data_IF_336278415336
#
_entry.id   IF_336278415336
#
_cell.length_a   1.000
_cell.length_b   1.000
_cell.length_c   1.000
_cell.angle_alpha   90.00
_cell.angle_beta   90.00
_cell.angle_gamma   90.00
#
_symmetry.space_group_name_H-M   'P 1'
#
loop_
_entity.id
_entity.type
_entity.pdbx_description
1 polymer ?
#
# COMPACT_ATOMS: atom_id res chain seq x y z
N UNK A 1 3.78 -22.04 -37.40
CA UNK A 1 4.40 -21.98 -36.77
C UNK A 1 4.09 -21.96 -35.49
N UNK A 2 4.70 -23.33 -34.40
CA UNK A 2 4.41 -23.73 -33.11
C UNK A 2 5.38 -22.04 -32.14
N UNK A 3 4.28 -21.27 -32.01
CA UNK A 3 4.76 -20.15 -31.46
C UNK A 3 5.13 -20.74 -29.77
N UNK A 4 6.63 -20.78 -29.81
CA UNK A 4 7.25 -21.36 -28.26
C UNK A 4 6.65 -19.95 -27.54
N UNK A 5 5.10 -20.75 -26.40
CA UNK A 5 5.09 -19.61 -25.40
C UNK A 5 5.85 -18.90 -24.68
N UNK A 6 6.10 -17.95 -24.33
CA UNK A 6 7.16 -16.97 -23.39
C UNK A 6 6.56 -17.65 -21.85
N UNK A 7 7.85 -18.05 -21.63
CA UNK A 7 7.02 -17.98 -19.83
C UNK A 7 8.28 -16.39 -19.19
N UNK A 8 7.42 -15.62 -18.33
CA UNK A 8 7.78 -14.97 -17.39
C UNK A 8 8.31 -15.87 -15.84
N UNK A 9 9.19 -15.33 -15.58
CA UNK A 9 9.88 -15.99 -14.40
C UNK A 9 10.00 -15.06 -13.13
N UNK A 10 9.22 -15.70 -12.21
CA UNK A 10 9.30 -14.50 -10.94
C UNK A 10 9.64 -15.12 -9.57
N UNK A 11 10.26 -14.11 -8.55
CA UNK A 11 10.41 -14.47 -7.28
C UNK A 11 10.02 -13.69 -6.42
N UNK A 12 9.39 -13.88 -5.10
CA UNK A 12 8.86 -13.45 -4.04
C UNK A 12 9.71 -13.26 -3.16
N UNK A 13 9.67 -11.82 -2.53
CA UNK A 13 10.87 -11.66 -1.30
C UNK A 13 9.07 -12.15 0.09
N UNK A 14 9.66 -12.59 0.94
CA UNK A 14 8.67 -12.88 2.08
C UNK A 14 7.17 -13.62 1.21
N UNK A 15 6.65 -14.32 2.12
CA UNK A 15 5.85 -15.50 2.32
C UNK A 15 4.94 -14.90 3.84
N UNK A 16 4.11 -14.24 3.77
CA UNK A 16 3.82 -13.59 4.58
C UNK A 16 1.83 -13.67 3.93
N UNK A 17 1.05 -13.04 4.63
CA UNK A 17 0.06 -13.28 3.84
C UNK A 17 -0.21 -12.63 2.90
N UNK A 18 0.14 -11.35 2.64
CA UNK A 18 0.68 -11.13 0.81
C UNK A 18 0.87 -12.06 0.57
N UNK A 19 2.23 -12.34 -0.05
CA UNK A 19 2.94 -12.83 -0.60
C UNK A 19 2.66 -14.16 -0.59
N UNK A 20 1.94 -15.08 0.44
CA UNK A 20 0.96 -16.28 0.19
C UNK A 20 -0.35 -15.86 -0.88
N UNK A 21 -0.73 -14.41 -0.53
CA UNK A 21 -2.21 -14.86 -1.58
C UNK A 21 -1.50 -14.34 -2.90
N UNK A 22 -0.07 -13.57 -3.34
CA UNK A 22 0.34 -13.41 -4.72
C UNK A 22 0.56 -14.92 -4.98
N UNK A 23 1.15 -15.71 -4.44
CA UNK A 23 2.13 -16.94 -4.59
C UNK A 23 0.42 -17.56 -5.23
N UNK A 24 -0.91 -18.03 -4.43
CA UNK A 24 -1.90 -18.78 -4.40
C UNK A 24 -2.38 -18.39 -5.90
N UNK A 25 -2.58 -16.86 -5.94
CA UNK A 25 -3.44 -16.41 -7.24
C UNK A 25 -2.72 -16.63 -9.09
N UNK A 26 -1.19 -16.38 -8.80
CA UNK A 26 -0.40 -16.93 -9.81
C UNK A 26 -0.83 -18.44 -10.03
N UNK A 27 -0.77 -19.38 -9.04
CA UNK A 27 -1.27 -20.38 -9.36
C UNK A 27 -2.60 -20.48 -9.82
N UNK A 28 -3.34 -20.18 -8.85
CA UNK A 28 -4.96 -20.50 -9.57
C UNK A 28 -5.10 -19.76 -10.58
N UNK A 29 -4.32 -18.76 -10.95
CA UNK A 29 -5.43 -18.01 -12.13
C UNK A 29 -4.25 -17.90 -13.57
N UNK A 30 -3.22 -18.97 -13.34
CA UNK A 30 -2.17 -19.07 -14.41
C UNK A 30 -2.66 -18.78 -15.91
N UNK A 31 -3.83 -19.61 -16.43
CA UNK A 31 -4.93 -19.74 -17.20
C UNK A 31 -5.50 -18.40 -17.85
N UNK A 32 -5.90 -17.71 -16.66
CA UNK A 32 -6.52 -16.17 -17.15
C UNK A 32 -5.05 -15.01 -17.51
N UNK A 33 -4.35 -15.19 -16.85
CA UNK A 33 -3.19 -14.61 -16.71
C UNK A 33 -2.11 -14.68 -18.54
N UNK A 34 -2.00 -16.14 -18.31
CA UNK A 34 -1.56 -17.09 -19.91
C UNK A 34 -2.64 -15.73 -21.43
N UNK A 35 -3.55 -15.92 -21.32
CA UNK A 35 -4.61 -15.01 -22.27
C UNK A 35 -4.32 -13.98 -22.17
N UNK A 36 -4.38 -12.86 -21.07
CA UNK A 36 -4.17 -11.75 -20.62
C UNK A 36 -2.73 -10.78 -21.39
N UNK A 37 -1.33 -11.67 -20.81
CA UNK A 37 -0.60 -11.27 -21.42
C UNK A 37 -0.08 -11.76 -22.39
N UNK A 38 -0.58 -12.75 -22.35
CA UNK A 38 -0.05 -13.58 -23.89
C UNK A 38 1.59 -14.44 -24.20
N UNK A 39 1.82 -14.68 -22.35
CA UNK A 39 2.63 -15.22 -21.93
C UNK A 39 2.29 -16.36 -20.16
N UNK A 40 3.28 -17.35 -19.69
CA UNK A 40 3.02 -17.69 -18.68
C UNK A 40 3.94 -17.15 -17.84
N UNK A 41 3.47 -17.24 -16.64
CA UNK A 41 4.17 -16.45 -15.05
C UNK A 41 4.18 -17.68 -14.21
N UNK A 42 5.23 -17.70 -13.76
CA UNK A 42 5.91 -19.04 -12.83
C UNK A 42 6.80 -18.39 -12.23
N UNK A 43 6.54 -19.02 -10.49
CA UNK A 43 7.12 -18.38 -9.75
C UNK A 43 8.50 -19.78 -9.30
N UNK A 44 9.59 -19.03 -9.78
CA UNK A 44 10.65 -20.05 -9.50
C UNK A 44 11.43 -19.73 -8.33
N UNK A 45 11.67 -19.00 -7.16
CA UNK A 45 12.08 -18.67 -6.16
C UNK A 45 11.58 -17.68 -5.12
N UNK A 46 11.16 -17.81 -3.93
CA UNK A 46 10.82 -17.32 -2.80
C UNK A 46 11.64 -17.40 -1.81
N UNK A 47 12.25 -15.95 -0.99
CA UNK A 47 12.97 -16.08 -0.30
C UNK A 47 11.70 -15.70 0.92
N UNK A 48 12.72 -16.34 2.17
CA UNK A 48 11.74 -16.87 3.34
C UNK A 48 13.30 -16.46 4.34
N UNK A 49 12.43 -15.86 5.65
CA UNK A 49 13.54 -15.83 6.79
C UNK A 49 13.69 -17.48 7.55
N UNK A 50 12.60 -17.50 7.57
CA UNK A 50 12.75 -19.23 8.33
C UNK A 50 12.50 -20.22 7.20
N UNK A 51 13.34 -21.24 6.91
CA UNK A 51 13.40 -22.45 6.25
C UNK A 51 12.62 -23.33 7.09
N UNK A 52 12.56 -23.64 8.06
CA UNK A 52 11.80 -24.44 8.47
C UNK A 52 10.32 -24.64 9.13
N UNK A 53 9.87 -22.98 8.63
CA UNK A 53 8.62 -23.09 8.71
C UNK A 53 7.80 -23.59 8.01
N UNK A 54 6.77 -24.60 8.45
CA UNK A 54 5.58 -25.18 7.69
C UNK A 54 4.78 -23.93 6.53
N UNK A 55 4.25 -24.42 5.36
CA UNK A 55 3.78 -23.47 4.58
C UNK A 55 3.07 -24.29 3.50
N UNK A 56 1.56 -24.53 4.02
CA UNK A 56 0.47 -25.15 3.29
C UNK A 56 0.59 -24.77 1.61
N UNK A 57 0.74 -26.04 0.65
CA UNK A 57 0.35 -25.59 -0.83
C UNK A 57 1.53 -24.85 -1.42
N UNK A 58 2.56 -24.31 -0.63
CA UNK A 58 3.58 -24.17 -1.45
C UNK A 58 4.70 -25.19 -1.29
N UNK A 59 4.85 -25.33 -2.73
CA UNK A 59 6.10 -26.45 -3.32
C UNK A 59 7.89 -25.78 -2.44
N UNK A 60 8.38 -26.49 -1.60
CA UNK A 60 9.59 -26.80 -0.79
C UNK A 60 10.22 -26.40 -1.58
N UNK A 61 10.87 -27.01 -2.52
CA UNK A 61 11.83 -26.40 -3.84
C UNK A 61 12.37 -25.22 -4.54
N UNK A 62 10.85 -24.54 -4.03
CA UNK A 62 11.08 -23.19 -4.45
C UNK A 62 11.56 -21.70 -3.39
N UNK A 63 11.68 -22.70 -2.21
CA UNK A 63 12.05 -21.68 -0.89
C UNK A 63 13.49 -21.69 -1.07
N UNK A 64 13.97 -20.69 -0.58
CA UNK A 64 15.69 -20.11 -0.37
C UNK A 64 15.39 -19.07 0.75
N UNK A 65 16.51 -19.21 1.69
CA UNK A 65 17.03 -18.39 2.49
C UNK A 65 18.23 -16.97 2.15
N UNK A 66 18.80 -17.86 0.94
CA UNK A 66 19.87 -17.02 0.04
C UNK A 66 19.31 -16.06 -0.51
N UNK A 67 19.64 -14.55 -0.58
CA UNK A 67 19.42 -13.80 -1.86
C UNK A 67 19.95 -14.05 -3.18
N UNK A 68 21.20 -13.82 -3.03
CA UNK A 68 21.92 -14.67 -3.93
C UNK A 68 21.55 -15.81 -5.07
N UNK A 69 20.53 -16.56 -4.37
CA UNK A 69 19.40 -17.17 -5.36
C UNK A 69 18.80 -16.92 -6.60
N UNK A 70 18.58 -15.69 -6.26
CA UNK A 70 17.24 -14.67 -7.06
C UNK A 70 18.54 -13.44 -7.51
N UNK A 71 19.14 -12.54 -7.00
CA UNK A 71 19.72 -11.46 -8.09
C UNK A 71 20.64 -12.64 -9.24
N UNK A 72 20.93 -13.39 -8.71
CA UNK A 72 21.95 -13.59 -9.72
C UNK A 72 21.34 -15.02 -11.02
N UNK A 73 20.64 -14.94 -10.48
CA UNK A 73 19.48 -15.68 -11.36
C UNK A 73 19.08 -15.00 -12.88
N UNK A 74 19.53 -15.29 -13.86
CA UNK A 74 19.21 -14.65 -15.39
C UNK A 74 17.96 -15.02 -15.61
N UNK A 75 16.84 -15.76 -15.38
CA UNK A 75 15.70 -16.14 -15.82
C UNK A 75 14.64 -15.75 -15.00
N UNK A 76 15.01 -15.22 -13.78
CA UNK A 76 14.31 -14.20 -12.84
C UNK A 76 14.06 -12.43 -13.63
N UNK A 77 12.90 -12.44 -14.27
CA UNK A 77 12.92 -11.29 -14.97
C UNK A 77 11.77 -10.13 -13.69
N UNK A 78 11.26 -10.85 -13.05
CA UNK A 78 10.23 -10.11 -11.62
C UNK A 78 10.76 -10.19 -10.78
N UNK A 79 10.73 -9.48 -9.49
CA UNK A 79 10.49 -9.50 -8.54
C UNK A 79 9.73 -8.90 -7.34
N UNK A 80 9.05 -9.43 -6.62
CA UNK A 80 7.83 -8.96 -5.98
C UNK A 80 8.02 -9.19 -4.58
N UNK A 81 8.42 -7.86 -4.11
CA UNK A 81 8.88 -7.44 -2.82
C UNK A 81 7.64 -7.39 -1.54
N UNK A 82 7.75 -8.10 -0.88
CA UNK A 82 6.55 -8.46 -0.23
C UNK A 82 6.53 -7.89 1.69
N UNK A 83 8.03 -8.11 1.66
CA UNK A 83 8.57 -8.20 3.37
C UNK A 83 8.08 -7.31 4.08
N UNK A 84 7.87 -6.24 4.01
CA UNK A 84 7.95 -4.91 4.56
C UNK A 84 9.32 -3.96 5.46
N UNK A 85 8.78 -3.34 5.95
CA UNK A 85 10.20 -2.39 6.55
C UNK A 85 10.78 -1.73 5.33
N UNK A 86 11.70 -1.13 5.85
CA UNK A 86 13.07 -0.43 5.26
C UNK A 86 14.20 -1.46 4.58
N UNK A 87 14.58 -1.79 5.55
CA UNK A 87 15.84 -3.00 5.31
C UNK A 87 15.63 -4.64 5.60
N UNK A 88 15.58 -5.27 4.83
CA UNK A 88 16.65 -5.18 3.73
C UNK A 88 15.72 -5.38 2.39
N UNK A 89 14.79 -4.87 2.57
CA UNK A 89 14.00 -4.46 1.28
C UNK A 89 14.31 -3.47 0.42
N UNK A 90 14.96 -2.18 0.84
CA UNK A 90 15.43 -1.14 -0.05
C UNK A 90 17.07 -2.02 -0.86
N UNK A 91 17.84 -2.74 0.05
CA UNK A 91 18.90 -2.67 -0.68
C UNK A 91 18.58 -3.97 -1.34
N UNK A 92 17.75 -5.15 -1.43
CA UNK A 92 17.32 -6.17 -2.26
C UNK A 92 16.48 -5.53 -3.69
N UNK A 93 15.68 -4.45 -3.47
CA UNK A 93 15.37 -3.49 -4.22
C UNK A 93 15.95 -3.29 -5.42
N UNK A 94 16.93 -2.33 -4.89
CA UNK A 94 17.82 -1.70 -5.52
C UNK A 94 18.91 -2.33 -6.43
N UNK A 95 19.50 -3.76 -5.75
CA UNK A 95 20.27 -4.44 -6.78
C UNK A 95 19.37 -4.90 -7.57
N UNK A 96 18.05 -5.52 -7.39
CA UNK A 96 17.41 -6.18 -8.37
C UNK A 96 17.21 -5.27 -9.73
N UNK A 97 16.95 -3.75 -9.82
CA UNK A 97 16.84 -2.48 -10.38
C UNK A 97 17.57 -2.81 -11.40
N UNK A 98 19.04 -2.86 -10.39
CA UNK A 98 20.21 -2.52 -11.17
C UNK A 98 21.12 -3.80 -11.98
N UNK A 99 20.51 -5.03 -11.73
CA UNK A 99 20.51 -6.39 -12.58
C UNK A 99 19.05 -6.11 -13.71
N UNK A 100 18.47 -5.06 -13.86
CA UNK A 100 17.84 -5.54 -14.84
C UNK A 100 16.53 -5.91 -14.82
N UNK A 101 16.14 -6.59 -13.30
CA UNK A 101 14.83 -7.09 -12.98
C UNK A 101 14.10 -5.67 -12.80
N UNK A 102 13.05 -6.49 -13.23
CA UNK A 102 11.09 -5.23 -13.06
C UNK A 102 11.16 -5.57 -11.29
N UNK A 103 10.42 -4.74 -10.74
CA UNK A 103 9.81 -4.96 -9.64
C UNK A 103 8.92 -4.39 -8.92
N UNK A 104 7.92 -5.32 -8.28
CA UNK A 104 6.50 -4.88 -7.36
C UNK A 104 6.67 -5.04 -6.30
N UNK A 105 6.52 -4.01 -5.59
CA UNK A 105 6.46 -3.97 -4.45
C UNK A 105 4.64 -2.96 -3.45
N UNK A 106 4.39 -3.75 -2.43
CA UNK A 106 3.69 -3.40 -1.60
C UNK A 106 4.06 -2.21 -0.12
N UNK A 107 5.21 -2.43 -0.76
CA UNK A 107 5.56 -1.87 0.91
C UNK A 107 5.64 -0.03 1.10
N UNK A 108 4.48 0.65 1.91
CA UNK A 108 4.47 1.78 1.79
C UNK A 108 5.48 2.33 2.49
N UNK A 109 5.76 2.18 3.32
CA UNK A 109 6.78 2.43 4.72
C UNK A 109 7.88 2.99 3.84
N UNK A 110 8.88 2.34 2.66
CA UNK A 110 9.71 2.52 2.31
C UNK A 110 9.62 3.11 1.16
N UNK A 111 8.93 3.04 0.34
CA UNK A 111 8.11 3.97 -0.33
C UNK A 111 7.87 5.40 -0.13
N UNK A 112 6.94 5.63 0.63
CA UNK A 112 6.82 6.91 1.16
C UNK A 112 8.33 7.83 1.60
N UNK A 113 9.28 6.95 2.22
CA UNK A 113 10.64 7.68 2.63
C UNK A 113 11.68 7.63 1.23
N UNK A 114 11.69 6.55 0.76
CA UNK A 114 12.78 6.77 -0.86
C UNK A 114 12.27 6.06 -1.86
N UNK A 115 10.96 6.60 -2.17
CA UNK A 115 10.75 5.73 -3.38
C UNK A 115 11.25 6.85 -4.21
N UNK A 116 11.67 8.26 -4.66
CA UNK A 116 12.68 8.77 -5.46
C UNK A 116 13.61 7.90 -5.47
N UNK A 117 14.43 7.44 -4.71
CA UNK A 117 15.82 6.62 -5.40
C UNK A 117 15.04 5.65 -5.83
N UNK A 118 14.44 4.82 -6.02
CA UNK A 118 14.19 3.42 -6.24
C UNK A 118 13.28 4.02 -7.55
N UNK A 119 12.32 4.65 -7.83
CA UNK A 119 12.01 5.40 -8.97
C UNK A 119 12.90 5.96 -10.02
N UNK A 120 13.94 6.44 -9.50
CA UNK A 120 15.49 7.00 -10.62
C UNK A 120 16.74 5.69 -10.87
N UNK A 121 16.39 4.97 -9.49
CA UNK A 121 17.08 3.71 -10.12
C UNK A 121 16.38 2.69 -11.15
N UNK A 122 15.31 2.86 -10.92
CA UNK A 122 14.46 1.87 -11.84
C UNK A 122 14.69 2.47 -13.53
N UNK A 123 14.84 3.81 -13.59
CA UNK A 123 14.79 4.59 -14.72
C UNK A 123 16.13 4.74 -15.73
N UNK A 124 17.29 5.02 -14.59
CA UNK A 124 18.31 4.63 -14.78
C UNK A 124 18.81 3.07 -15.71
N UNK A 125 17.96 2.19 -14.78
CA UNK A 125 18.39 0.96 -15.72
C UNK A 125 17.60 0.41 -16.68
N UNK A 126 16.58 1.21 -17.15
CA UNK A 126 15.26 0.77 -18.40
C UNK A 126 14.49 -0.07 -17.74
N UNK A 127 14.41 -0.21 -16.20
CA UNK A 127 13.31 -1.32 -15.92
C UNK A 127 12.32 -0.81 -15.10
N UNK A 128 10.98 -1.51 -14.62
CA UNK A 128 10.22 -1.01 -13.92
C UNK A 128 9.88 -1.61 -12.36
N UNK A 129 9.76 -0.09 -11.85
CA UNK A 129 8.96 -0.57 -10.71
C UNK A 129 7.92 0.08 -10.49
N UNK A 130 6.93 -0.86 -10.27
CA UNK A 130 5.75 -0.97 -9.92
C UNK A 130 5.17 -1.01 -8.49
N UNK A 131 3.77 -0.10 -7.87
CA UNK A 131 3.74 -0.25 -6.65
C UNK A 131 2.19 0.43 -6.09
N UNK A 132 1.34 -0.39 -7.08
CA UNK A 132 0.14 -0.16 -6.67
C UNK A 132 -1.02 -0.84 -5.48
N UNK A 133 -0.25 -1.80 -4.98
CA UNK A 133 -0.92 -2.45 -3.55
C UNK A 133 -0.13 -1.70 -2.48
N UNK A 134 0.91 -0.54 -2.50
CA UNK A 134 1.29 0.14 -1.61
C UNK A 134 0.54 1.66 -0.93
N UNK A 135 -0.78 1.90 -1.92
CA UNK A 135 -1.72 2.81 -1.15
C UNK A 135 -3.05 1.69 -1.91
N UNK A 136 -4.31 2.10 -0.91
CA UNK A 136 -5.67 1.61 -1.02
C UNK A 136 -5.49 0.54 -2.14
N UNK A 137 -5.12 -0.65 -1.03
CA UNK A 137 -5.30 -2.09 -1.42
C UNK A 137 -6.71 -2.58 -1.82
N UNK A 138 -6.75 -3.31 -3.11
CA UNK A 138 -7.76 -3.82 -3.97
C UNK A 138 -8.32 -2.08 -4.83
N UNK A 139 -8.00 -1.15 -4.04
CA UNK A 139 -8.60 0.47 -4.89
C UNK A 139 -7.65 0.43 -5.77
N UNK A 140 -7.64 0.44 -7.29
CA UNK A 140 -6.97 1.18 -8.28
C UNK A 140 -6.90 2.52 -8.01
N UNK A 141 -5.37 3.02 -8.06
CA UNK A 141 -5.25 4.50 -7.88
C UNK A 141 -4.44 5.34 -8.05
N UNK A 142 -2.84 4.42 -7.62
CA UNK A 142 -1.39 4.98 -8.34
C UNK A 142 -1.58 5.16 -9.99
N UNK A 143 -2.06 3.57 -10.35
CA UNK A 143 -2.13 3.57 -12.24
C UNK A 143 -3.13 4.52 -12.90
N UNK A 144 -4.08 4.80 -12.39
CA UNK A 144 -4.94 6.05 -12.79
C UNK A 144 -4.44 7.04 -12.52
N UNK A 145 -3.82 7.54 -11.39
CA UNK A 145 -2.78 9.03 -11.36
C UNK A 145 -1.63 8.83 -12.30
N UNK A 146 -1.27 7.76 -12.45
CA UNK A 146 0.21 8.01 -12.98
C UNK A 146 -0.52 7.85 -14.93
N UNK A 147 -1.62 7.03 -15.38
CA UNK A 147 -1.70 6.97 -16.51
C UNK A 147 -2.92 8.03 -17.60
N UNK A 148 -4.20 7.74 -16.70
CA UNK A 148 -5.23 7.95 -17.17
C UNK A 148 -5.54 9.43 -16.94
N UNK A 149 -4.68 10.33 -15.65
CA UNK A 149 -4.43 11.55 -15.26
C UNK A 149 -3.28 12.13 -15.50
N UNK A 150 -2.92 11.61 -16.55
CA UNK A 150 -1.30 11.99 -16.50
C UNK A 150 -1.25 13.32 -17.13
N UNK A 151 -1.78 13.88 -17.75
CA UNK A 151 -2.10 15.53 -18.49
C UNK A 151 -2.65 16.41 -17.97
N UNK A 152 -3.17 15.92 -16.61
CA UNK A 152 -4.15 16.75 -16.17
C UNK A 152 -3.26 17.59 -14.61
N UNK A 153 -3.92 18.56 -14.59
CA UNK A 153 -3.19 19.34 -13.37
C UNK A 153 -3.76 19.21 -11.98
N UNK A 154 -3.48 17.87 -11.20
CA UNK A 154 -4.23 17.70 -10.08
C UNK A 154 -3.91 18.68 -9.16
N UNK A 155 -4.95 19.35 -8.96
CA UNK A 155 -4.88 20.28 -7.47
C UNK A 155 -4.93 20.21 -5.66
N UNK A 156 -5.70 18.60 -5.88
CA UNK A 156 -6.17 18.32 -4.61
C UNK A 156 -6.28 16.87 -4.33
N UNK A 157 -5.85 16.09 -3.54
CA UNK A 157 -5.78 14.61 -3.13
C UNK A 157 -6.40 14.82 -1.77
N UNK A 158 -7.89 14.23 -1.57
CA UNK A 158 -8.67 13.85 -0.24
C UNK A 158 -9.18 12.52 -0.13
N UNK A 159 -8.92 11.83 0.64
CA UNK A 159 -8.93 10.63 0.63
C UNK A 159 -9.08 10.26 2.33
N UNK A 160 -10.19 9.41 2.32
CA UNK A 160 -9.63 8.53 3.67
C UNK A 160 -9.01 7.00 3.54
N UNK A 161 -8.20 6.35 3.83
CA UNK A 161 -6.99 6.34 3.26
C UNK A 161 -6.02 4.96 4.34
N UNK A 162 -7.68 5.23 5.61
CA UNK A 162 -6.87 4.13 6.83
C UNK A 162 -8.28 3.48 7.07
N UNK A 163 -8.69 2.29 6.99
CA UNK A 163 -9.88 1.90 7.30
C UNK A 163 -10.00 1.58 8.77
N UNK A 164 -9.26 0.97 9.67
CA UNK A 164 -9.19 0.49 10.82
C UNK A 164 -9.66 2.37 11.54
N UNK A 165 -9.28 3.50 11.19
CA UNK A 165 -9.59 4.55 12.04
C UNK A 165 -11.00 4.54 11.58
N UNK A 166 -11.12 4.97 10.57
CA UNK A 166 -12.96 5.51 9.59
C UNK A 166 -14.19 4.08 10.19
N UNK A 167 -13.76 2.61 10.37
CA UNK A 167 -14.36 1.47 10.97
C UNK A 167 -14.71 2.38 12.25
N UNK A 168 -13.31 2.81 13.18
CA UNK A 168 -13.77 3.40 14.73
C UNK A 168 -14.40 4.59 15.11
N UNK A 169 -14.09 5.23 14.35
CA UNK A 169 -14.98 7.30 13.99
C UNK A 169 -16.67 6.01 13.51
N UNK A 170 -17.06 5.68 12.76
CA UNK A 170 -18.39 5.50 12.12
C UNK A 170 -18.64 4.36 13.79
N UNK A 171 -18.18 3.66 14.33
CA UNK A 171 -18.53 2.75 15.74
C UNK A 171 -18.92 3.98 16.32
N UNK A 172 -18.43 5.00 16.69
CA UNK A 172 -18.65 6.11 17.87
C UNK A 172 -19.40 7.20 17.35
N UNK A 173 -19.25 7.27 15.98
CA UNK A 173 -20.77 8.04 15.24
C UNK A 173 -22.13 7.37 15.34
N UNK A 174 -22.26 6.53 15.24
CA UNK A 174 -23.38 5.30 15.04
C UNK A 174 -24.20 4.51 15.93
N UNK A 175 -23.40 3.82 16.67
CA UNK A 175 -23.30 3.29 18.17
C UNK A 175 -23.42 4.04 19.59
N UNK A 176 -22.41 5.17 19.19
CA UNK A 176 -22.37 6.16 20.35
C UNK A 176 -21.22 5.54 21.20
N UNK A 177 -20.65 5.04 21.10
CA UNK A 177 -19.36 4.15 21.45
C UNK A 177 -17.83 5.21 21.73
N UNK A 178 -17.66 4.91 23.38
CA UNK A 178 -16.01 5.67 23.38
C UNK A 178 -15.08 4.96 22.42
N UNK A 179 -13.81 6.20 22.58
CA UNK A 179 -13.13 5.53 21.46
C UNK A 179 -12.23 3.75 21.78
N UNK A 180 -12.30 4.11 23.25
CA UNK A 180 -11.79 2.81 23.67
C UNK A 180 -12.48 1.49 23.36
N UNK A 181 -13.81 1.46 23.45
CA UNK A 181 -14.62 0.10 23.54
C UNK A 181 -14.60 0.09 21.75
N UNK A 182 -14.91 1.32 21.25
CA UNK A 182 -14.61 0.86 19.23
C UNK A 182 -13.05 0.73 18.67
N UNK A 183 -11.97 1.06 20.05
CA UNK A 183 -10.52 0.23 19.44
C UNK A 183 -10.78 -1.20 19.38
N UNK A 184 -10.93 -1.80 21.26
CA UNK A 184 -11.07 -2.92 21.27
C UNK A 184 -12.14 -4.02 20.40
N UNK A 185 -13.02 -3.17 19.87
CA UNK A 185 -14.14 -4.24 19.04
C UNK A 185 -13.61 -4.07 17.76
N UNK A 186 -12.97 -3.46 16.84
CA UNK A 186 -11.56 -3.31 16.28
C UNK A 186 -10.89 -4.69 15.99
N UNK A 187 -10.01 -4.30 17.51
CA UNK A 187 -9.42 -6.17 17.44
C UNK A 187 -9.67 -6.77 17.41
N UNK A 188 -10.83 -7.08 18.03
CA UNK A 188 -11.51 -8.53 18.34
C UNK A 188 -12.03 -9.13 16.60
N UNK A 189 -12.28 -8.45 15.87
CA UNK A 189 -13.02 -8.18 14.44
C UNK A 189 -11.21 -8.59 13.55
N UNK A 190 -10.06 -8.17 14.00
CA UNK A 190 -9.19 -8.43 13.11
C UNK A 190 -8.93 -6.91 12.56
N UNK A 191 -9.80 -6.06 12.73
CA UNK A 191 -9.24 -4.82 11.78
C UNK A 191 -7.90 -4.08 12.46
N UNK A 192 -7.63 -3.89 13.58
CA UNK A 192 -7.10 -3.54 14.05
C UNK A 192 -5.80 -4.52 14.72
N UNK A 193 -4.66 -4.05 14.65
CA UNK A 193 -3.39 -5.26 15.30
C UNK A 193 -3.46 -4.71 17.17
N UNK A 194 -2.62 -5.62 17.52
CA UNK A 194 -2.58 -5.64 19.41
C UNK A 194 -2.13 -4.27 19.26
N UNK A 195 -0.88 -3.39 18.39
CA UNK A 195 -0.27 -2.52 18.47
C UNK A 195 -1.43 -1.28 17.30
N UNK A 196 -2.38 -0.92 17.51
CA UNK A 196 -2.60 0.08 16.70
C UNK A 196 -2.13 1.59 16.45
N UNK A 197 -1.13 1.76 16.81
CA UNK A 197 -0.11 3.40 16.88
C UNK A 197 -0.60 3.78 15.77
N UNK A 198 0.38 3.15 14.39
CA UNK A 198 0.39 3.06 13.27
C UNK A 198 -1.30 3.49 12.20
N UNK A 199 -2.32 3.57 12.77
CA UNK A 199 -3.98 3.43 12.69
C UNK A 199 -4.00 4.67 12.90
N UNK A 200 -4.34 4.47 14.73
CA UNK A 200 -4.88 5.45 15.65
C UNK A 200 -4.13 7.05 15.36
N UNK A 201 -2.69 6.70 15.25
CA UNK A 201 -2.07 8.44 15.36
C UNK A 201 -1.63 8.80 14.00
N UNK A 202 -2.82 8.09 12.86
CA UNK A 202 -2.59 8.56 11.66
C UNK A 202 -0.88 8.46 10.42
N UNK A 203 -0.58 7.87 11.03
CA UNK A 203 0.78 7.57 10.59
C UNK A 203 0.81 6.37 9.10
N UNK A 204 0.04 5.57 9.27
CA UNK A 204 -0.20 4.64 8.47
C UNK A 204 -1.16 5.49 6.62
N UNK A 205 -1.64 6.40 7.24
CA UNK A 205 -2.46 7.80 6.43
C UNK A 205 -1.56 8.74 6.03
N UNK A 206 -0.70 8.82 6.82
CA UNK A 206 0.26 9.97 6.61
C UNK A 206 1.61 9.60 5.08
N UNK A 207 1.56 8.12 5.18
CA UNK A 207 2.30 7.39 4.56
C UNK A 207 2.14 7.21 2.89
N UNK A 208 0.93 6.90 2.99
CA UNK A 208 -0.53 6.57 2.27
C UNK A 208 -0.47 8.20 1.07
N UNK A 209 -0.84 9.02 2.05
CA UNK A 209 -1.13 10.78 1.18
C UNK A 209 0.52 11.19 0.50
N UNK A 210 1.87 10.93 1.24
CA UNK A 210 2.95 11.51 0.85
C UNK A 210 3.06 10.98 -0.29
N UNK A 211 2.59 9.70 -0.70
CA UNK A 211 3.13 8.52 -1.96
C UNK A 211 2.02 9.50 -3.07
N UNK A 212 0.63 9.16 -2.19
CA UNK A 212 -0.46 10.35 -3.78
C UNK A 212 0.26 11.42 -4.10
N UNK A 213 0.65 12.46 -3.08
CA UNK A 213 0.53 13.88 -3.19
C UNK A 213 2.08 13.45 -3.94
N UNK A 214 3.42 13.01 -3.98
CA UNK A 214 4.56 13.12 -4.81
C UNK A 214 3.75 12.23 -6.17
N UNK A 215 2.95 11.60 -6.61
CA UNK A 215 2.62 11.55 -7.94
C UNK A 215 1.54 12.32 -8.35
N UNK A 216 0.62 12.78 -7.91
CA UNK A 216 -0.49 13.72 -7.69
C UNK A 216 0.23 15.30 -8.47
N UNK A 217 1.52 15.56 -8.02
CA UNK A 217 1.96 17.05 -7.69
C UNK A 217 3.52 16.93 -8.82
N UNK A 218 3.78 15.57 -9.29
CA UNK A 218 4.76 15.29 -10.22
C UNK A 218 6.09 16.09 -8.92
N UNK A 219 6.22 15.95 -7.80
CA UNK A 219 7.20 16.62 -6.86
C UNK A 219 7.16 15.35 -5.59
N UNK A 220 8.71 15.74 -5.04
CA UNK A 220 9.05 14.68 -3.80
C UNK A 220 8.38 15.17 -2.61
N UNK A 221 7.40 14.46 -1.98
CA UNK A 221 6.93 14.52 -0.89
C UNK A 221 7.15 13.04 -0.14
N UNK A 222 7.83 13.64 0.99
CA UNK A 222 8.23 12.57 1.92
C UNK A 222 7.58 12.15 3.46
N UNK A 223 7.54 11.36 3.66
CA UNK A 223 6.47 10.71 4.92
C UNK A 223 6.67 12.20 6.14
N UNK A 224 8.43 12.00 6.89
CA UNK A 224 8.91 13.13 7.92
C UNK A 224 8.47 14.51 7.89
N UNK A 225 7.98 14.87 5.93
CA UNK A 225 7.66 16.39 5.95
C UNK A 225 5.83 16.43 6.10
N UNK A 226 4.93 15.30 6.08
CA UNK A 226 4.07 14.67 6.63
C UNK A 226 3.13 15.33 7.83
N UNK A 227 2.39 16.56 8.22
CA UNK A 227 1.76 16.92 9.18
C UNK A 227 0.67 15.37 9.62
N UNK A 228 0.95 14.69 10.75
CA UNK A 228 -0.15 13.58 11.13
C UNK A 228 -0.95 14.24 12.88
N UNK A 229 -1.88 14.27 12.44
CA UNK A 229 -2.88 14.25 13.94
C UNK A 229 -3.94 12.71 13.58
N UNK A 230 -3.50 11.86 14.50
CA UNK A 230 -4.57 10.70 14.70
C UNK A 230 -5.76 10.95 15.49
N UNK A 231 -6.50 9.71 15.64
CA UNK A 231 -8.03 9.79 16.41
C UNK A 231 -8.22 9.76 18.08
N UNK A 232 -6.86 9.47 18.43
CA UNK A 232 -6.88 9.08 19.91
C UNK A 232 -7.40 10.40 21.16
N UNK A 233 -7.61 11.07 20.12
CA UNK A 233 -8.36 12.33 21.29
C UNK A 233 -10.09 13.00 20.87
N UNK A 234 -10.60 11.91 19.95
CA UNK A 234 -11.51 12.24 19.42
C UNK A 234 -12.85 11.91 20.86
N UNK A 235 -13.35 12.58 20.99
CA UNK A 235 -14.45 12.18 22.42
C UNK A 235 -15.99 11.66 21.78
N UNK A 236 -16.75 11.08 22.48
CA UNK A 236 -18.28 11.12 22.35
C UNK A 236 -18.63 12.34 22.20
N UNK A 237 -17.88 13.71 22.75
CA UNK A 237 -18.89 14.49 22.76
C UNK A 237 -18.16 15.47 21.42
N UNK A 238 -17.39 15.45 20.79
CA UNK A 238 -16.98 15.86 19.43
C UNK A 238 -17.92 15.37 18.67
N UNK A 239 -18.18 14.04 18.59
CA UNK A 239 -19.22 13.16 17.89
C UNK A 239 -20.34 13.99 17.58
N UNK A 240 -21.03 14.41 18.92
CA UNK A 240 -22.23 14.88 19.48
C UNK A 240 -22.22 16.46 18.77
N UNK A 241 -21.14 17.23 18.55
CA UNK A 241 -21.17 18.36 18.33
C UNK A 241 -21.23 18.34 16.97
N UNK A 242 -20.52 17.68 15.92
CA UNK A 242 -20.18 17.10 14.81
C UNK A 242 -21.68 16.57 14.44
N UNK A 243 -22.30 16.11 14.92
CA UNK A 243 -23.74 15.96 14.30
C UNK A 243 -24.74 17.49 14.32
N UNK A 244 -24.68 17.98 15.58
CA UNK A 244 -25.38 19.41 15.45
C UNK A 244 -24.73 20.33 14.48
N UNK A 245 -24.05 20.39 13.77
CA UNK A 245 -23.85 20.57 12.38
C UNK A 245 -23.82 20.19 10.97
N UNK A 246 -24.85 19.28 11.41
CA UNK A 246 -25.31 18.61 10.03
C UNK A 246 -23.77 17.58 9.38
N UNK A 247 -22.99 17.03 10.53
CA UNK A 247 -21.59 16.21 10.00
C UNK A 247 -20.93 15.53 10.33
N UNK A 248 -20.33 14.43 10.13
CA UNK A 248 -19.55 13.49 10.83
C UNK A 248 -17.90 13.77 10.81
N UNK A 249 -17.27 13.19 11.43
CA UNK A 249 -15.92 13.22 11.64
C UNK A 249 -15.09 12.45 10.98
N UNK A 250 -14.47 12.68 9.97
CA UNK A 250 -13.31 11.33 9.29
C UNK A 250 -11.91 11.64 9.89
N UNK A 251 -11.30 10.50 9.40
CA UNK A 251 -9.75 10.77 9.46
C UNK A 251 -9.35 11.07 8.41
N UNK A 252 -8.99 12.13 7.46
CA UNK A 252 -8.71 12.19 6.29
C UNK A 252 -7.23 12.81 5.66
N UNK A 253 -6.80 11.65 4.89
CA UNK A 253 -5.64 11.93 4.30
C UNK A 253 -5.61 13.24 3.09
N UNK A 254 -5.02 14.47 3.43
CA UNK A 254 -5.15 15.62 2.45
C UNK A 254 -3.56 16.69 1.94
N UNK A 255 -3.48 16.24 0.89
CA UNK A 255 -2.65 17.23 -0.08
C UNK A 255 -3.58 18.30 -1.41
N UNK A 256 -2.80 19.45 -1.05
CA UNK A 256 -2.89 20.55 -1.63
C UNK A 256 -1.52 21.02 -2.84
N UNK A 257 -1.74 21.36 -4.00
CA UNK A 257 -0.96 22.09 -4.92
C UNK A 257 -1.09 23.67 -4.46
N UNK A 258 -0.59 24.40 -3.78
CA UNK A 258 -1.00 25.77 -3.67
C UNK A 258 0.12 26.43 -4.43
N UNK A 259 -0.65 27.93 -4.43
CA UNK A 259 1.24 28.49 -4.96
C UNK A 259 2.28 29.18 -4.45
N UNK A 260 2.11 28.75 -2.79
CA UNK A 260 2.97 29.08 -1.91
C UNK A 260 4.05 27.55 -1.64
N UNK A 261 3.35 26.38 -2.46
CA UNK A 261 4.04 25.18 -2.18
C UNK A 261 3.24 23.98 -2.35
N UNK A 262 3.49 23.07 -1.42
CA UNK A 262 3.09 21.23 -1.17
C UNK A 262 2.35 21.61 -0.17
N UNK A 263 0.90 21.68 0.46
CA UNK A 263 0.46 21.16 1.80
C UNK A 263 -0.08 19.64 1.81
N UNK A 264 0.64 18.84 2.75
CA UNK A 264 0.31 17.84 2.98
C UNK A 264 0.11 17.40 4.29
N UNK A 265 -0.71 16.84 4.29
CA UNK A 265 -1.13 16.19 6.63
C UNK A 265 -2.60 15.04 6.09
N UNK A 266 -2.28 14.66 7.58
CA UNK A 266 -3.44 13.72 7.77
C UNK A 266 -4.12 14.43 9.37
N UNK A 267 -5.22 14.30 9.08
CA UNK A 267 -5.73 15.01 10.38
C UNK A 267 -7.52 14.62 10.82
N UNK A 268 -8.04 14.40 11.90
CA UNK A 268 -9.50 14.22 12.04
C UNK A 268 -10.51 15.88 11.46
N UNK A 269 -11.26 15.30 10.52
CA UNK A 269 -11.91 16.57 9.80
C UNK A 269 -13.32 16.17 10.33
N UNK A 270 -14.02 17.36 10.24
CA UNK A 270 -15.62 17.64 10.63
C UNK A 270 -16.12 17.95 8.79
N UNK A 271 -16.55 17.01 7.78
CA UNK A 271 -17.45 16.73 6.95
C UNK A 271 -18.68 17.02 7.79
N UNK A 272 -19.38 17.96 6.07
CA UNK A 272 -20.96 17.70 5.93
C UNK A 272 -21.52 16.18 5.49
N UNK A 273 -22.64 15.87 5.91
CA UNK A 273 -23.13 14.85 5.97
C UNK A 273 -23.56 14.40 4.05
N UNK A 274 -23.56 15.59 3.07
CA UNK A 274 -23.78 15.65 2.07
C UNK A 274 -22.50 15.20 1.06
N UNK A 275 -21.09 15.20 1.78
CA UNK A 275 -19.81 15.23 1.39
C UNK A 275 -19.91 13.76 0.86
N UNK A 276 -19.21 13.67 -0.42
CA UNK A 276 -19.20 12.29 -0.34
C UNK A 276 -18.95 11.19 0.10
N UNK A 277 -17.40 11.60 0.86
CA UNK A 277 -16.41 10.35 1.95
C UNK A 277 -17.33 10.41 3.46
N UNK A 278 -18.39 11.27 3.74
CA UNK A 278 -19.42 11.56 5.04
C UNK A 278 -20.00 9.91 4.77
N UNK A 279 -20.60 9.52 3.40
CA UNK A 279 -20.98 8.11 3.42
C UNK A 279 -20.30 6.79 3.46
N UNK A 280 -19.18 6.98 3.95
CA UNK A 280 -18.09 5.69 3.96
C UNK A 280 -18.14 5.10 5.24
N UNK A 281 -18.58 4.07 5.42
CA UNK A 281 -18.88 3.74 6.72
C UNK A 281 -17.88 2.16 7.02
N UNK A 282 -17.57 1.87 8.49
CA UNK A 282 -17.19 0.61 8.75
C UNK A 282 -15.76 0.82 8.13
N UNK A 283 -15.01 -0.31 7.71
CA UNK A 283 -13.82 -0.67 6.59
C UNK A 283 -14.12 -0.46 5.36
N UNK A 284 -15.18 0.17 4.91
CA UNK A 284 -15.15 0.35 3.79
C UNK A 284 -16.56 -0.21 3.16
#
# INVERSE_FOLDING_TARGET
EVSIMKTVMVAILGLGTVGSGVYKLIQKRADVMEKTIGAQMEVKKILVRNMNKKREGVDASLLTDNWNDIIEDEEIQIVIEVMGGIEPAKTMILEALRAGKNVVSANKDLIAEEGHVLLATAEENHVDFLFEAAVAGAIPIIRPMKQCLAVNDISEVVGIVNGTTNYILTKMTEEGMDFSDALEKAQELGFAEADPTSDVEGLDAGRKVAIMASIAFHSRVVFPNVFTEGITKITAKDIEYAKEFDSVIKLLGVAHNTESGIEVGVYPMMIHKDHPLASVRDSF
#
